data_IF_332343129025
#
_entry.id   IF_332343129025
#
_cell.length_a   1.000
_cell.length_b   1.000
_cell.length_c   1.000
_cell.angle_alpha   90.00
_cell.angle_beta   90.00
_cell.angle_gamma   90.00
#
_symmetry.space_group_name_H-M   'P 1'
#
loop_
_entity.id
_entity.type
_entity.pdbx_description
1 polymer ?
#
# COMPACT_ATOMS: atom_id res chain seq x y z
N UNK A 1 -42.80 -32.41 -18.21
CA UNK A 1 -42.92 -32.28 -20.00
C UNK A 1 -44.37 -32.76 -20.47
N UNK A 2 -44.68 -32.08 -21.45
CA UNK A 2 -45.83 -31.80 -21.90
C UNK A 2 -46.06 -32.91 -23.27
N UNK A 3 -46.81 -33.81 -23.42
CA UNK A 3 -47.39 -34.24 -24.89
C UNK A 3 -47.60 -33.83 -25.90
N UNK A 4 -47.21 -32.91 -27.04
CA UNK A 4 -47.91 -32.80 -28.34
C UNK A 4 -49.08 -33.61 -28.87
N UNK A 5 -50.51 -32.86 -28.26
CA UNK A 5 -51.70 -33.48 -28.93
C UNK A 5 -52.18 -33.92 -30.42
N UNK A 6 -51.86 -32.18 -30.59
CA UNK A 6 -52.70 -32.17 -31.85
C UNK A 6 -52.08 -30.93 -32.73
N UNK A 7 -51.44 -30.00 -34.03
CA UNK A 7 -51.12 -29.27 -34.43
C UNK A 7 -52.69 -28.90 -35.48
N UNK A 8 -52.66 -27.40 -35.46
CA UNK A 8 -53.67 -26.94 -36.14
C UNK A 8 -52.68 -25.70 -36.59
N UNK A 9 -52.98 -25.66 -38.02
CA UNK A 9 -52.76 -24.88 -39.43
C UNK A 9 -53.60 -24.22 -39.81
N UNK A 10 -54.41 -22.38 -39.28
CA UNK A 10 -55.05 -22.02 -39.78
C UNK A 10 -54.52 -20.46 -40.13
N UNK A 11 -54.69 -19.73 -41.11
CA UNK A 11 -54.61 -18.25 -41.57
C UNK A 11 -53.14 -17.94 -41.16
N UNK A 12 -52.59 -18.70 -41.88
CA UNK A 12 -50.92 -18.26 -41.81
C UNK A 12 -50.51 -18.09 -40.19
N UNK A 13 -51.19 -19.11 -39.57
CA UNK A 13 -50.72 -19.48 -37.56
C UNK A 13 -50.53 -20.94 -37.58
N UNK A 14 -49.84 -21.45 -36.86
CA UNK A 14 -49.07 -22.63 -36.47
C UNK A 14 -49.64 -22.50 -34.98
N UNK A 15 -50.60 -23.48 -34.58
CA UNK A 15 -50.84 -23.58 -32.88
C UNK A 15 -50.40 -24.74 -32.65
N UNK A 16 -49.66 -25.28 -31.21
CA UNK A 16 -49.39 -26.48 -31.17
C UNK A 16 -49.84 -26.82 -29.79
N UNK A 17 -50.83 -27.71 -29.59
CA UNK A 17 -51.48 -28.29 -28.79
C UNK A 17 -50.79 -29.19 -27.95
N UNK A 18 -50.58 -28.98 -26.47
CA UNK A 18 -49.91 -29.36 -25.61
C UNK A 18 -50.16 -29.50 -24.61
N UNK A 19 -50.65 -30.80 -23.85
CA UNK A 19 -51.10 -31.71 -22.91
C UNK A 19 -50.36 -31.72 -21.74
N UNK A 20 -50.03 -30.74 -20.63
CA UNK A 20 -49.55 -30.62 -19.43
C UNK A 20 -50.07 -31.15 -18.40
N UNK A 21 -50.34 -32.86 -18.23
CA UNK A 21 -50.88 -33.60 -17.34
C UNK A 21 -52.33 -33.31 -17.59
N UNK A 22 -53.41 -32.33 -16.57
CA UNK A 22 -54.46 -32.50 -16.91
C UNK A 22 -55.10 -31.36 -17.51
N UNK A 23 -54.27 -30.14 -17.97
CA UNK A 23 -54.61 -28.58 -19.07
C UNK A 23 -53.67 -28.66 -20.31
N UNK A 24 -54.38 -28.54 -21.15
CA UNK A 24 -53.92 -28.79 -22.29
C UNK A 24 -53.82 -27.21 -22.76
N UNK A 25 -52.61 -26.63 -23.09
CA UNK A 25 -51.54 -25.45 -23.39
C UNK A 25 -51.61 -25.71 -24.89
N UNK A 26 -52.41 -24.34 -25.62
CA UNK A 26 -51.83 -24.01 -27.18
C UNK A 26 -50.39 -22.83 -27.05
N UNK A 27 -49.74 -23.44 -28.11
CA UNK A 27 -48.73 -22.67 -28.15
C UNK A 27 -48.85 -21.65 -29.88
N UNK A 28 -48.87 -20.82 -29.82
CA UNK A 28 -48.99 -20.35 -31.06
C UNK A 28 -47.24 -19.96 -31.61
N UNK A 29 -46.90 -20.47 -33.02
CA UNK A 29 -45.37 -20.96 -33.58
C UNK A 29 -45.38 -19.47 -34.80
N UNK A 30 -44.41 -19.13 -34.36
CA UNK A 30 -44.05 -18.11 -35.10
C UNK A 30 -43.66 -18.37 -36.36
N UNK A 31 -44.25 -18.82 -37.56
CA UNK A 31 -44.04 -19.07 -38.58
C UNK A 31 -42.88 -18.74 -39.59
N UNK A 32 -42.57 -17.35 -39.52
CA UNK A 32 -41.28 -16.74 -39.58
C UNK A 32 -40.01 -17.13 -38.89
N UNK A 33 -40.01 -16.88 -37.63
CA UNK A 33 -39.05 -17.50 -37.01
C UNK A 33 -38.62 -18.71 -37.53
N UNK A 34 -39.77 -19.81 -37.84
CA UNK A 34 -39.53 -21.17 -37.86
C UNK A 34 -38.49 -21.14 -39.42
N UNK A 35 -39.23 -20.62 -40.43
CA UNK A 35 -38.56 -19.83 -41.65
C UNK A 35 -37.44 -19.76 -41.76
N UNK A 36 -36.63 -18.52 -41.03
CA UNK A 36 -35.71 -18.32 -40.54
C UNK A 36 -34.28 -18.96 -40.36
N UNK A 37 -35.11 -19.78 -39.14
CA UNK A 37 -34.27 -21.04 -38.32
C UNK A 37 -34.07 -22.27 -39.60
N UNK A 38 -34.67 -22.35 -40.19
CA UNK A 38 -34.93 -23.82 -41.57
C UNK A 38 -34.00 -22.86 -42.93
N UNK A 39 -34.08 -22.02 -43.11
CA UNK A 39 -33.06 -21.27 -43.85
C UNK A 39 -31.46 -21.06 -43.48
N UNK A 40 -31.64 -20.64 -42.20
CA UNK A 40 -30.07 -21.09 -41.61
C UNK A 40 -29.41 -22.70 -41.14
N UNK A 41 -30.59 -23.46 -41.34
CA UNK A 41 -30.08 -24.95 -40.66
C UNK A 41 -29.63 -25.72 -42.41
N UNK A 42 -30.61 -24.86 -43.28
CA UNK A 42 -30.02 -25.46 -44.95
C UNK A 42 -28.96 -24.47 -45.61
N UNK A 43 -28.69 -23.41 -44.72
CA UNK A 43 -27.04 -22.52 -45.47
C UNK A 43 -27.66 -21.68 -46.59
N UNK A 44 -28.96 -21.61 -46.81
CA UNK A 44 -29.83 -20.71 -47.56
C UNK A 44 -29.61 -19.40 -47.12
N UNK A 45 -28.84 -18.62 -47.11
CA UNK A 45 -28.83 -17.10 -46.44
C UNK A 45 -29.17 -16.32 -47.30
N UNK A 46 -29.27 -16.26 -48.27
CA UNK A 46 -30.03 -15.30 -49.21
C UNK A 46 -31.91 -15.29 -48.89
N UNK A 47 -32.21 -16.29 -48.85
CA UNK A 47 -33.51 -16.77 -47.96
C UNK A 47 -34.05 -16.35 -46.73
N UNK A 48 -32.90 -16.21 -46.25
CA UNK A 48 -32.94 -15.48 -44.82
C UNK A 48 -32.86 -14.45 -44.47
N UNK A 49 -31.94 -13.61 -45.47
CA UNK A 49 -32.01 -12.28 -45.49
C UNK A 49 -33.22 -11.33 -46.22
N UNK A 50 -33.72 -12.31 -47.33
CA UNK A 50 -35.19 -11.57 -47.94
C UNK A 50 -36.45 -12.11 -47.18
N UNK A 51 -36.52 -13.02 -46.01
CA UNK A 51 -37.32 -12.58 -45.05
C UNK A 51 -37.27 -11.56 -44.23
N UNK A 52 -36.05 -11.65 -43.30
CA UNK A 52 -35.62 -10.33 -42.65
C UNK A 52 -35.79 -9.10 -43.53
N UNK A 53 -35.66 -8.91 -44.11
CA UNK A 53 -35.99 -7.56 -44.87
C UNK A 53 -37.67 -7.22 -45.06
N UNK A 54 -38.56 -8.39 -45.26
CA UNK A 54 -40.08 -8.16 -45.01
C UNK A 54 -40.13 -7.28 -43.45
N UNK A 55 -39.69 -7.71 -42.37
CA UNK A 55 -39.91 -7.40 -41.58
C UNK A 55 -39.60 -5.89 -40.84
N UNK A 56 -40.00 -5.33 -39.85
CA UNK A 56 -39.32 -4.18 -39.03
C UNK A 56 -38.37 -4.18 -38.37
N UNK A 57 -38.03 -3.84 -38.17
CA UNK A 57 -36.59 -3.57 -37.21
C UNK A 57 -37.17 -3.41 -35.41
N UNK A 58 -36.89 -4.71 -35.17
CA UNK A 58 -37.12 -4.56 -33.60
C UNK A 58 -36.04 -5.41 -32.77
N UNK A 59 -36.16 -5.52 -30.96
CA UNK A 59 -34.57 -5.67 -30.50
C UNK A 59 -34.54 -7.22 -31.28
N UNK A 60 -35.57 -8.16 -31.70
CA UNK A 60 -35.89 -9.21 -32.17
C UNK A 60 -35.26 -9.30 -33.21
N UNK A 61 -35.78 -8.75 -34.29
CA UNK A 61 -35.32 -9.03 -35.63
C UNK A 61 -33.80 -8.23 -35.99
N UNK A 62 -33.32 -7.34 -34.84
CA UNK A 62 -31.76 -6.77 -35.07
C UNK A 62 -31.14 -7.71 -34.28
N UNK A 63 -31.18 -9.05 -33.75
CA UNK A 63 -30.65 -10.19 -33.21
C UNK A 63 -30.17 -11.15 -33.75
N UNK A 64 -31.58 -11.48 -35.01
CA UNK A 64 -31.55 -12.16 -35.94
C UNK A 64 -30.88 -11.61 -36.94
N UNK A 65 -30.47 -9.83 -37.62
CA UNK A 65 -29.69 -9.90 -38.57
C UNK A 65 -28.05 -10.31 -38.07
N UNK A 66 -28.13 -9.63 -36.67
CA UNK A 66 -26.66 -9.75 -35.75
C UNK A 66 -26.20 -11.47 -36.05
N UNK A 67 -26.95 -12.30 -36.00
CA UNK A 67 -26.68 -13.98 -36.10
C UNK A 67 -26.47 -14.24 -37.43
N UNK A 68 -27.28 -13.59 -38.91
CA UNK A 68 -27.05 -13.85 -39.92
C UNK A 68 -25.63 -13.29 -40.16
N UNK A 69 -25.11 -11.92 -39.84
CA UNK A 69 -24.10 -11.50 -40.57
C UNK A 69 -23.06 -12.18 -40.26
N UNK A 70 -22.90 -12.74 -38.79
CA UNK A 70 -21.99 -13.42 -38.38
C UNK A 70 -21.80 -14.73 -39.08
N UNK A 71 -22.67 -15.85 -39.34
CA UNK A 71 -23.06 -16.93 -40.09
C UNK A 71 -22.19 -16.34 -41.56
N UNK A 72 -22.94 -15.28 -42.15
CA UNK A 72 -22.54 -14.77 -43.86
C UNK A 72 -21.33 -14.60 -44.04
N UNK A 73 -20.38 -13.69 -42.65
CA UNK A 73 -19.06 -13.36 -42.84
C UNK A 73 -18.61 -14.89 -42.41
N UNK A 74 -18.78 -15.73 -41.53
CA UNK A 74 -18.01 -16.97 -41.53
C UNK A 74 -17.82 -17.91 -42.91
N UNK A 75 -19.00 -18.07 -43.25
CA UNK A 75 -19.11 -19.03 -44.67
C UNK A 75 -18.88 -18.22 -46.02
N UNK A 76 -18.46 -17.02 -45.69
CA UNK A 76 -17.65 -16.21 -46.63
C UNK A 76 -18.50 -15.61 -47.90
N UNK A 77 -19.96 -15.42 -47.48
CA UNK A 77 -21.02 -14.43 -48.48
C UNK A 77 -20.82 -13.35 -48.08
N UNK A 78 -19.93 -13.02 -48.98
CA UNK A 78 -19.75 -11.22 -48.73
C UNK A 78 -21.10 -10.33 -48.87
N UNK A 79 -21.44 -10.40 -49.68
CA UNK A 79 -22.89 -9.64 -50.08
C UNK A 79 -23.85 -9.74 -49.53
N UNK A 80 -24.18 -11.07 -48.69
CA UNK A 80 -25.21 -11.09 -47.73
C UNK A 80 -24.42 -10.41 -46.26
N UNK A 81 -23.17 -10.90 -46.01
CA UNK A 81 -22.97 -9.97 -45.07
C UNK A 81 -22.94 -8.36 -44.90
N UNK A 82 -22.54 -8.20 -45.96
CA UNK A 82 -22.68 -6.63 -46.53
C UNK A 82 -24.40 -5.97 -46.32
N UNK A 83 -25.67 -6.83 -46.85
CA UNK A 83 -26.54 -6.59 -46.37
C UNK A 83 -27.47 -6.69 -45.42
N UNK A 84 -26.81 -7.78 -44.43
CA UNK A 84 -26.95 -7.63 -43.19
C UNK A 84 -26.66 -6.55 -42.12
N UNK A 85 -25.20 -5.78 -42.49
CA UNK A 85 -24.68 -4.82 -41.50
C UNK A 85 -25.00 -3.52 -42.52
N UNK A 86 -25.72 -3.17 -43.49
CA UNK A 86 -26.79 -2.53 -43.98
C UNK A 86 -27.64 -1.88 -43.17
N UNK A 87 -28.82 -3.48 -43.08
CA UNK A 87 -29.74 -3.15 -42.17
C UNK A 87 -29.58 -2.78 -40.63
N UNK A 88 -28.31 -3.34 -40.59
CA UNK A 88 -27.98 -3.08 -39.01
C UNK A 88 -27.38 -1.59 -38.70
N UNK A 89 -27.14 -0.81 -40.09
CA UNK A 89 -26.72 0.56 -39.90
C UNK A 89 -25.58 1.09 -39.70
N UNK A 90 -24.28 -0.39 -39.78
CA UNK A 90 -23.10 -0.30 -39.38
C UNK A 90 -22.84 0.14 -41.02
N UNK A 91 -21.90 1.48 -40.88
CA UNK A 91 -22.15 1.80 -42.20
C UNK A 91 -20.38 1.60 -42.38
N UNK A 92 -19.65 1.56 -41.06
CA UNK A 92 -18.02 1.24 -41.36
C UNK A 92 -17.87 -0.23 -41.81
N UNK A 93 -18.44 -0.70 -41.28
CA UNK A 93 -18.14 -2.58 -42.13
C UNK A 93 -18.68 -2.74 -43.36
N UNK A 94 -19.94 -1.90 -43.99
CA UNK A 94 -20.57 -2.48 -44.77
C UNK A 94 -19.56 -1.57 -45.77
N UNK A 95 -19.30 -0.52 -45.87
CA UNK A 95 -17.94 0.51 -46.39
C UNK A 95 -16.79 -0.75 -46.89
N UNK A 96 -16.29 -0.86 -45.36
CA UNK A 96 -15.13 -2.03 -45.70
C UNK A 96 -15.60 -3.76 -46.29
N UNK A 97 -16.56 -4.05 -46.46
CA UNK A 97 -17.05 -5.49 -47.28
C UNK A 97 -17.45 -4.78 -48.15
N UNK A 98 -17.98 -3.66 -49.25
CA UNK A 98 -17.89 -3.51 -50.24
C UNK A 98 -16.99 -3.29 -50.69
N UNK A 99 -15.36 -2.88 -50.52
CA UNK A 99 -14.35 -2.55 -51.20
C UNK A 99 -13.78 -4.04 -51.39
N UNK A 100 -14.45 -5.01 -49.93
CA UNK A 100 -13.84 -6.38 -49.89
C UNK A 100 -14.81 -7.16 -51.41
N UNK A 101 -15.83 -6.64 -51.55
CA UNK A 101 -16.30 -7.50 -52.49
C UNK A 101 -16.08 -6.99 -53.84
N UNK A 102 -15.79 -5.72 -54.36
CA UNK A 102 -15.00 -5.66 -55.49
C UNK A 102 -14.11 -6.07 -55.62
N UNK A 103 -13.34 -6.38 -54.54
CA UNK A 103 -11.95 -6.87 -54.90
C UNK A 103 -12.35 -8.45 -55.69
N UNK A 104 -13.14 -9.22 -54.87
CA UNK A 104 -13.66 -10.59 -55.21
C UNK A 104 -14.14 -10.71 -56.47
N UNK A 105 -15.05 -9.85 -56.80
CA UNK A 105 -15.66 -9.99 -58.14
C UNK A 105 -14.63 -9.37 -59.02
N UNK A 106 -13.99 -8.41 -59.00
CA UNK A 106 -13.16 -8.31 -60.41
C UNK A 106 -11.93 -9.48 -60.18
N UNK A 107 -11.91 -10.16 -59.17
CA UNK A 107 -10.70 -11.59 -59.12
C UNK A 107 -11.36 -12.66 -60.14
N UNK A 108 -12.61 -12.59 -59.87
CA UNK A 108 -13.23 -13.85 -60.18
C UNK A 108 -13.64 -13.50 -61.96
N UNK A 109 -13.87 -12.14 -62.18
CA UNK A 109 -14.13 -11.90 -63.43
C UNK A 109 -12.33 -12.15 -64.49
N UNK A 110 -11.54 -11.54 -64.09
CA UNK A 110 -10.39 -12.06 -64.33
C UNK A 110 -9.86 -12.93 -64.61
N UNK A 111 -9.83 -13.72 -63.33
CA UNK A 111 -9.33 -15.57 -63.43
C UNK A 111 -10.41 -16.43 -63.63
N UNK A 112 -11.71 -16.62 -63.78
CA UNK A 112 -12.49 -17.01 -63.80
C UNK A 112 -12.53 -18.06 -62.61
N UNK A 113 -11.92 -17.75 -61.33
CA UNK A 113 -12.13 -18.75 -60.03
C UNK A 113 -12.66 -17.44 -59.13
N UNK A 114 -13.28 -18.50 -57.89
CA UNK A 114 -13.48 -17.94 -56.68
C UNK A 114 -12.95 -16.67 -56.15
N UNK A 115 -13.55 -15.66 -56.40
CA UNK A 115 -13.02 -14.48 -56.01
C UNK A 115 -12.48 -14.23 -54.08
N UNK A 116 -13.29 -15.02 -53.88
CA UNK A 116 -13.23 -14.76 -51.91
C UNK A 116 -12.20 -15.89 -51.44
N UNK A 117 -11.44 -16.48 -52.22
CA UNK A 117 -10.26 -17.44 -52.14
C UNK A 117 -9.08 -16.23 -52.29
N UNK A 118 -8.87 -15.38 -52.77
CA UNK A 118 -7.83 -14.22 -53.12
C UNK A 118 -7.62 -13.93 -51.75
N UNK A 119 -6.01 -13.82 -51.27
CA UNK A 119 -5.22 -13.22 -50.32
C UNK A 119 -5.57 -12.21 -49.40
N UNK A 120 -6.04 -10.94 -50.63
CA UNK A 120 -6.22 -9.93 -50.21
C UNK A 120 -7.91 -9.73 -49.49
N UNK A 121 -8.79 -10.85 -50.17
CA UNK A 121 -10.31 -10.81 -49.63
C UNK A 121 -10.08 -11.82 -47.97
N UNK A 122 -9.02 -12.64 -48.16
CA UNK A 122 -8.68 -13.65 -47.18
C UNK A 122 -8.53 -12.66 -45.91
N UNK A 123 -7.13 -11.72 -46.33
CA UNK A 123 -6.64 -10.74 -45.40
C UNK A 123 -7.41 -10.06 -44.83
N UNK A 124 -8.83 -9.02 -45.59
CA UNK A 124 -9.75 -8.47 -45.09
C UNK A 124 -10.53 -9.18 -44.41
N UNK A 125 -10.90 -10.62 -44.59
CA UNK A 125 -11.83 -11.09 -43.76
C UNK A 125 -11.31 -11.64 -42.42
N UNK A 126 -10.05 -11.91 -42.25
CA UNK A 126 -9.20 -11.65 -41.34
C UNK A 126 -9.45 -10.37 -40.59
N UNK A 127 -9.15 -9.42 -40.67
CA UNK A 127 -9.69 -8.21 -40.51
C UNK A 127 -10.87 -7.70 -39.99
N UNK A 128 -11.72 -8.16 -40.78
CA UNK A 128 -13.13 -8.00 -40.28
C UNK A 128 -13.13 -9.18 -38.56
N UNK A 129 -12.78 -10.16 -38.41
CA UNK A 129 -12.64 -10.62 -37.22
C UNK A 129 -11.52 -10.70 -36.32
N UNK A 130 -11.07 -9.13 -36.21
CA UNK A 130 -9.85 -8.54 -35.70
C UNK A 130 -8.38 -9.89 -35.67
N UNK A 131 -8.35 -10.52 -36.64
CA UNK A 131 -7.41 -11.49 -36.24
C UNK A 131 -6.16 -10.97 -37.27
N UNK A 132 -5.70 -9.77 -36.45
CA UNK A 132 -4.75 -9.24 -37.24
C UNK A 132 -3.30 -9.64 -37.79
N UNK A 133 -3.34 -10.66 -37.15
CA UNK A 133 -2.11 -11.22 -37.67
C UNK A 133 -2.38 -12.62 -38.41
N UNK A 134 -3.23 -13.36 -38.62
CA UNK A 134 -3.54 -13.86 -39.90
C UNK A 134 -4.02 -12.92 -41.13
N UNK A 135 -4.47 -11.89 -41.02
CA UNK A 135 -4.33 -10.86 -42.08
C UNK A 135 -3.01 -10.58 -42.78
N UNK A 136 -1.71 -10.66 -41.92
CA UNK A 136 -0.66 -10.68 -42.14
C UNK A 136 0.13 -11.61 -42.35
N UNK A 137 -0.29 -12.94 -41.86
CA UNK A 137 0.18 -14.01 -42.70
C UNK A 137 -0.61 -14.57 -44.27
N UNK A 138 -1.40 -13.95 -44.19
CA UNK A 138 -2.27 -13.77 -45.90
C UNK A 138 -1.37 -13.17 -46.87
N UNK A 139 -1.25 -11.91 -46.24
CA UNK A 139 -0.11 -11.03 -47.00
C UNK A 139 1.21 -11.16 -47.39
N UNK A 140 2.27 -11.92 -46.21
CA UNK A 140 3.28 -12.79 -46.16
C UNK A 140 3.36 -13.70 -46.82
N UNK A 141 2.51 -14.70 -46.91
CA UNK A 141 2.80 -16.06 -48.16
C UNK A 141 2.75 -15.14 -49.30
N UNK A 142 2.38 -14.40 -49.90
CA UNK A 142 2.27 -13.37 -51.47
C UNK A 142 3.39 -12.35 -51.48
N UNK A 143 4.47 -12.31 -50.32
CA UNK A 143 5.29 -10.91 -50.23
C UNK A 143 4.56 -9.85 -50.65
N UNK A 144 3.24 -9.44 -49.89
CA UNK A 144 2.80 -8.21 -50.39
C UNK A 144 2.70 -7.91 -48.99
N UNK A 145 4.12 -7.24 -48.47
CA UNK A 145 4.66 -6.56 -47.36
C UNK A 145 4.46 -5.28 -47.40
N UNK A 146 4.31 -4.38 -48.89
CA UNK A 146 3.47 -3.47 -48.11
C UNK A 146 1.94 -2.93 -47.65
N UNK A 147 1.38 -3.96 -48.41
CA UNK A 147 -0.05 -3.92 -48.07
C UNK A 147 -0.58 -4.38 -46.72
N UNK A 148 0.75 -5.25 -46.15
CA UNK A 148 0.80 -5.46 -44.84
C UNK A 148 0.91 -4.41 -43.77
N UNK A 149 2.38 -3.31 -44.22
CA UNK A 149 2.93 -2.18 -43.40
C UNK A 149 1.86 -1.07 -43.73
N UNK A 150 0.70 -1.22 -44.42
CA UNK A 150 -0.57 -0.17 -44.65
C UNK A 150 -1.31 -0.23 -44.39
N UNK A 151 -1.76 -1.57 -43.97
CA UNK A 151 -2.87 -2.15 -42.91
C UNK A 151 -2.76 -1.81 -41.56
N UNK A 152 -1.40 -2.31 -41.36
CA UNK A 152 -1.22 -1.60 -39.79
C UNK A 152 -0.53 -0.59 -39.49
N UNK A 153 -0.67 0.54 -40.25
CA UNK A 153 -0.55 2.05 -40.25
C UNK A 153 -2.15 2.43 -40.09
N UNK A 154 -3.06 2.27 -40.78
CA UNK A 154 -4.27 2.69 -40.80
C UNK A 154 -5.09 2.01 -39.80
N UNK A 155 -4.60 0.77 -38.96
CA UNK A 155 -4.61 0.54 -37.83
C UNK A 155 -4.52 1.05 -36.82
N UNK A 156 -3.12 2.32 -37.00
CA UNK A 156 -2.40 3.08 -35.86
C UNK A 156 -2.11 1.55 -34.81
N UNK A 157 -1.55 0.27 -35.17
CA UNK A 157 -0.60 -0.52 -34.83
C UNK A 157 0.75 -0.03 -35.51
N UNK A 158 1.37 0.63 -35.00
CA UNK A 158 3.08 1.47 -34.93
C UNK A 158 4.24 0.05 -34.67
N UNK A 159 3.83 -0.82 -33.67
CA UNK A 159 4.74 -1.76 -33.41
C UNK A 159 5.09 -3.00 -34.05
N UNK A 160 3.58 -3.42 -34.49
CA UNK A 160 3.82 -4.55 -35.03
C UNK A 160 4.33 -4.07 -37.13
N UNK A 161 3.69 -2.67 -37.33
CA UNK A 161 4.21 -2.15 -38.39
C UNK A 161 5.47 -1.69 -38.65
N UNK A 162 6.42 -1.62 -37.62
CA UNK A 162 7.59 -1.48 -38.11
C UNK A 162 8.23 -2.83 -37.26
N UNK A 163 8.16 -3.79 -36.73
CA UNK A 163 8.59 -5.42 -36.46
C UNK A 163 8.28 -5.60 -37.73
N UNK A 164 7.38 -5.56 -38.81
CA UNK A 164 7.22 -6.15 -40.23
C UNK A 164 8.01 -5.83 -40.92
N UNK A 165 8.08 -4.75 -41.08
CA UNK A 165 9.37 -3.57 -41.48
C UNK A 165 10.64 -3.59 -41.45
N UNK A 166 10.81 -4.23 -40.12
CA UNK A 166 12.44 -4.38 -39.71
C UNK A 166 12.63 -5.68 -40.04
N UNK A 167 11.86 -6.81 -39.24
CA UNK A 167 11.97 -7.91 -40.28
C UNK A 167 12.10 -8.64 -41.77
N UNK A 168 11.77 -7.64 -42.61
CA UNK A 168 11.76 -8.15 -44.19
C UNK A 168 12.97 -6.59 -44.58
N UNK A 169 13.64 -5.81 -43.32
CA UNK A 169 14.37 -4.64 -44.07
C UNK A 169 14.01 -3.73 -45.04
N UNK A 170 13.03 -3.77 -45.00
CA UNK A 170 12.06 -2.64 -45.51
C UNK A 170 12.76 -1.20 -45.93
N UNK A 171 12.97 -0.97 -47.12
CA UNK A 171 13.59 0.14 -47.48
C UNK A 171 12.89 1.47 -46.94
N UNK A 172 12.21 1.87 -46.49
CA UNK A 172 11.16 2.94 -46.11
C UNK A 172 10.78 3.20 -44.32
N UNK A 173 11.69 2.23 -43.60
CA UNK A 173 11.97 1.79 -42.73
C UNK A 173 12.05 3.08 -41.48
N UNK A 174 13.05 3.60 -42.19
CA UNK A 174 13.48 5.15 -41.30
C UNK A 174 12.26 6.28 -41.39
N UNK A 175 11.74 6.00 -42.48
CA UNK A 175 10.66 6.96 -42.85
C UNK A 175 8.96 6.48 -41.86
N UNK A 176 9.12 5.15 -41.52
CA UNK A 176 8.01 4.85 -40.82
C UNK A 176 8.67 4.72 -39.57
N UNK A 177 9.30 4.88 -39.14
CA UNK A 177 10.18 5.21 -37.82
C UNK A 177 9.42 7.02 -37.46
N UNK A 178 9.49 7.70 -38.62
CA UNK A 178 9.60 9.18 -38.33
C UNK A 178 8.06 9.05 -38.13
N UNK A 179 7.11 9.05 -38.72
CA UNK A 179 6.04 8.97 -38.77
C UNK A 179 5.12 8.28 -37.68
N UNK A 180 5.51 7.22 -37.26
CA UNK A 180 5.62 6.86 -35.70
C UNK A 180 5.71 7.55 -34.49
N UNK A 181 6.80 8.54 -34.76
CA UNK A 181 7.22 9.53 -33.37
C UNK A 181 6.54 10.72 -33.96
N UNK A 182 6.13 10.92 -35.21
CA UNK A 182 5.07 12.08 -35.08
C UNK A 182 3.84 11.49 -34.92
N UNK A 183 3.21 10.42 -34.86
CA UNK A 183 1.57 10.28 -34.30
C UNK A 183 1.59 10.31 -32.73
N UNK A 184 2.75 9.75 -32.87
CA UNK A 184 2.99 9.46 -30.69
C UNK A 184 3.17 10.86 -30.34
N UNK A 185 3.76 12.22 -30.97
CA UNK A 185 3.69 13.44 -30.31
C UNK A 185 2.48 14.01 -30.48
N UNK A 186 2.25 14.35 -31.72
CA UNK A 186 0.42 14.18 -32.31
C UNK A 186 -0.82 13.91 -30.77
N UNK A 187 -0.54 12.56 -30.57
CA UNK A 187 -1.55 11.81 -29.87
C UNK A 187 -0.86 12.07 -28.43
N UNK A 188 -0.58 13.14 -27.93
CA UNK A 188 0.17 13.05 -26.71
C UNK A 188 0.95 11.61 -25.97
N UNK A 189 1.44 10.89 -26.62
CA UNK A 189 1.59 9.56 -25.80
C UNK A 189 3.77 10.15 -25.55
N UNK A 190 3.70 11.14 -25.01
CA UNK A 190 5.22 11.28 -24.96
C UNK A 190 5.93 10.27 -24.58
N UNK A 191 5.45 9.48 -23.61
CA UNK A 191 6.22 8.63 -22.93
C UNK A 191 6.65 7.15 -24.06
N UNK A 192 5.88 6.99 -24.94
CA UNK A 192 6.07 6.09 -25.87
C UNK A 192 7.41 6.57 -27.01
N UNK A 193 6.97 7.79 -27.62
CA UNK A 193 7.75 8.81 -28.08
C UNK A 193 9.24 8.80 -27.19
N UNK A 194 9.21 8.71 -26.22
CA UNK A 194 10.76 9.14 -25.64
C UNK A 194 11.09 7.57 -25.25
N UNK A 195 10.40 6.31 -25.66
CA UNK A 195 11.34 4.93 -25.79
C UNK A 195 11.72 5.08 -27.33
N UNK A 196 10.83 5.53 -27.94
CA UNK A 196 11.22 5.57 -29.61
C UNK A 196 13.04 6.21 -29.68
N UNK A 197 12.93 7.96 -28.90
CA UNK A 197 14.33 8.03 -29.16
C UNK A 197 15.57 7.92 -28.22
N UNK A 198 14.85 6.76 -27.09
CA UNK A 198 16.05 6.32 -26.10
C UNK A 198 16.61 4.98 -27.19
N UNK A 199 15.86 4.27 -27.61
CA UNK A 199 16.14 3.14 -28.84
C UNK A 199 16.86 3.72 -30.03
N UNK A 200 16.92 4.82 -30.19
CA UNK A 200 17.34 5.41 -31.38
C UNK A 200 19.11 6.05 -30.82
N UNK A 201 19.11 6.14 -29.81
CA UNK A 201 20.50 6.73 -28.95
C UNK A 201 20.27 8.60 -28.83
N UNK A 202 18.78 9.03 -28.69
CA UNK A 202 18.75 10.50 -28.30
C UNK A 202 18.55 10.75 -27.35
N UNK A 203 19.42 10.16 -25.94
CA UNK A 203 18.43 10.55 -25.08
C UNK A 203 18.38 11.72 -24.63
N UNK A 204 18.89 12.73 -24.95
CA UNK A 204 18.59 14.35 -24.58
C UNK A 204 17.41 15.02 -24.77
N UNK A 205 16.44 13.71 -26.25
CA UNK A 205 15.14 14.11 -26.21
C UNK A 205 14.12 13.37 -25.62
N UNK A 206 14.28 11.80 -25.12
CA UNK A 206 14.15 10.79 -24.60
C UNK A 206 13.69 11.54 -23.01
N UNK A 207 14.91 12.46 -22.69
CA UNK A 207 14.72 12.66 -21.18
C UNK A 207 13.61 13.61 -21.00
N UNK A 208 13.82 14.47 -22.12
CA UNK A 208 12.44 15.65 -22.26
C UNK A 208 11.39 15.30 -22.44
N UNK A 209 11.08 14.25 -23.41
CA UNK A 209 9.89 13.57 -23.60
C UNK A 209 9.58 13.26 -22.26
N UNK A 210 10.04 12.38 -21.29
CA UNK A 210 9.87 11.72 -20.16
C UNK A 210 9.82 13.31 -18.80
N UNK A 211 10.12 14.04 -18.84
CA UNK A 211 10.15 15.05 -18.07
C UNK A 211 8.60 15.42 -18.81
N UNK A 212 8.33 15.20 -19.92
CA UNK A 212 6.70 16.13 -20.39
C UNK A 212 6.00 15.13 -19.96
N UNK A 213 5.82 14.12 -20.25
CA UNK A 213 5.15 13.18 -19.51
C UNK A 213 5.03 12.92 -18.16
N UNK A 214 5.46 13.68 -17.15
CA UNK A 214 5.63 13.78 -16.18
C UNK A 214 6.04 12.35 -15.36
N UNK A 215 7.00 11.85 -16.25
CA UNK A 215 7.59 10.27 -15.39
C UNK A 215 9.73 10.71 -14.94
N UNK A 216 9.77 11.86 -14.42
CA UNK A 216 10.91 11.69 -14.24
C UNK A 216 11.72 10.52 -13.65
N UNK A 217 10.98 9.51 -13.20
CA UNK A 217 12.07 8.20 -12.93
C UNK A 217 12.55 7.67 -13.91
N UNK A 218 11.70 7.63 -15.24
CA UNK A 218 12.67 7.37 -15.97
C UNK A 218 13.53 8.04 -16.38
N UNK A 219 13.80 9.25 -16.75
CA UNK A 219 14.32 10.45 -17.25
C UNK A 219 16.04 10.26 -16.23
N UNK A 220 15.39 9.88 -14.46
CA UNK A 220 16.56 9.53 -14.28
C UNK A 220 17.11 8.25 -14.12
N UNK A 221 16.76 7.41 -14.17
CA UNK A 221 17.82 6.23 -14.81
C UNK A 221 18.17 6.22 -16.01
N UNK A 222 17.57 6.90 -16.66
CA UNK A 222 18.30 7.07 -18.09
C UNK A 222 19.58 7.72 -18.00
N UNK A 223 18.99 8.82 -17.12
CA UNK A 223 20.32 9.66 -17.16
C UNK A 223 21.67 9.35 -15.82
N UNK A 224 21.50 8.18 -15.21
CA UNK A 224 22.20 7.52 -14.44
C UNK A 224 23.31 6.76 -15.07
N UNK A 225 22.34 5.95 -16.04
CA UNK A 225 23.26 5.16 -16.79
C UNK A 225 23.86 5.03 -18.03
N UNK A 226 24.11 6.38 -18.30
CA UNK A 226 24.80 7.56 -19.43
C UNK A 226 25.73 8.49 -18.65
N UNK A 227 27.23 8.31 -18.17
CA UNK A 227 27.65 9.15 -17.87
C UNK A 227 28.04 10.83 -18.40
N UNK A 228 27.70 10.51 -19.70
CA UNK A 228 27.71 12.00 -20.76
C UNK A 228 26.42 12.89 -19.92
N UNK A 229 25.26 11.89 -19.88
CA UNK A 229 24.25 13.35 -19.02
C UNK A 229 24.62 13.58 -17.97
N UNK A 230 24.87 12.34 -17.14
CA UNK A 230 25.05 12.88 -15.18
C UNK A 230 26.60 13.76 -15.51
N UNK A 231 27.48 14.06 -16.20
CA UNK A 231 27.82 15.82 -16.09
C UNK A 231 27.42 16.09 -16.47
N UNK A 232 26.59 16.63 -17.40
CA UNK A 232 25.43 17.86 -17.29
C UNK A 232 24.69 18.27 -16.19
N UNK A 233 24.94 19.33 -15.48
CA UNK A 233 24.40 20.59 -14.43
C UNK A 233 22.83 20.67 -14.59
N UNK A 234 23.09 21.07 -15.74
CA UNK A 234 21.81 21.70 -15.92
C UNK A 234 20.92 20.17 -16.74
N UNK A 235 20.85 19.13 -17.10
CA UNK A 235 19.57 18.15 -17.63
C UNK A 235 19.57 17.76 -15.81
N UNK A 236 20.67 17.57 -14.86
CA UNK A 236 20.63 17.01 -13.67
C UNK A 236 19.71 18.08 -12.76
N UNK A 237 19.63 18.79 -12.68
CA UNK A 237 19.41 19.87 -11.98
C UNK A 237 17.70 19.92 -12.21
N UNK A 238 17.43 20.22 -14.10
CA UNK A 238 15.94 19.44 -13.93
C UNK A 238 15.21 18.45 -13.71
N UNK A 239 16.00 17.22 -13.79
CA UNK A 239 15.36 16.01 -13.91
C UNK A 239 15.10 16.08 -11.88
N UNK A 240 16.29 16.51 -11.68
CA UNK A 240 16.23 16.68 -10.07
C UNK A 240 15.33 17.11 -9.55
N UNK A 241 15.13 18.61 -10.11
CA UNK A 241 13.69 19.36 -9.32
C UNK A 241 12.29 18.52 -9.85
N UNK A 242 12.25 17.96 -11.11
CA UNK A 242 11.00 16.75 -11.38
C UNK A 242 10.65 16.01 -10.22
N UNK A 243 11.92 15.14 -10.02
CA UNK A 243 11.74 14.12 -9.37
C UNK A 243 11.50 14.69 -7.69
N UNK A 244 12.02 15.45 -7.21
CA UNK A 244 11.77 16.58 -5.90
C UNK A 244 10.01 17.06 -5.64
N UNK A 245 9.34 17.33 -7.30
CA UNK A 245 8.01 17.62 -7.11
C UNK A 245 7.31 16.77 -7.14
N UNK A 246 7.92 15.51 -7.20
CA UNK A 246 7.28 14.37 -7.46
C UNK A 246 7.24 13.77 -6.35
N UNK A 247 7.73 14.02 -4.67
CA UNK A 247 8.48 13.63 -3.70
C UNK A 247 9.15 12.46 -3.80
N UNK A 248 9.70 12.07 -4.97
CA UNK A 248 10.79 11.23 -5.02
C UNK A 248 11.92 11.42 -4.72
N UNK A 249 12.58 11.75 -3.59
CA UNK A 249 13.66 12.30 -2.90
C UNK A 249 15.02 11.54 -2.97
N UNK A 250 14.37 9.99 -2.84
CA UNK A 250 15.59 8.95 -2.25
C UNK A 250 16.16 8.81 -4.40
N UNK A 251 15.16 8.73 -5.16
CA UNK A 251 15.94 9.02 -6.69
C UNK A 251 16.68 9.99 -7.25
N UNK A 252 16.20 11.13 -6.38
CA UNK A 252 16.69 12.64 -6.98
C UNK A 252 18.23 12.55 -5.59
N UNK A 253 18.25 12.14 -4.88
CA UNK A 253 19.77 11.82 -3.74
C UNK A 253 20.22 10.65 -5.02
N UNK A 254 20.07 9.84 -5.76
CA UNK A 254 20.82 8.81 -6.43
C UNK A 254 21.64 9.50 -7.86
N UNK A 255 20.56 10.17 -8.36
CA UNK A 255 21.12 10.84 -9.69
C UNK A 255 22.43 12.27 -9.14
N UNK A 256 21.98 12.91 -7.78
CA UNK A 256 22.93 13.27 -7.87
C UNK A 256 24.36 13.04 -7.06
N UNK A 257 24.09 12.36 -6.25
CA UNK A 257 25.04 11.04 -6.15
C UNK A 257 25.70 10.90 -7.08
N UNK A 258 25.14 10.18 -8.37
CA UNK A 258 26.00 9.81 -9.57
C UNK A 258 26.39 11.10 -10.21
N UNK A 259 26.13 12.40 -10.12
CA UNK A 259 26.36 13.44 -10.87
C UNK A 259 27.60 14.38 -9.95
N UNK A 260 27.79 13.64 -8.67
CA UNK A 260 28.86 13.87 -7.55
C UNK A 260 28.90 15.02 -7.00
N UNK A 261 27.76 15.32 -6.44
CA UNK A 261 27.33 16.00 -5.89
C UNK A 261 26.30 15.88 -4.20
N UNK A 262 27.42 15.18 -3.60
CA UNK A 262 27.44 14.68 -2.79
C UNK A 262 26.00 15.22 -1.51
N UNK A 263 26.88 16.87 -1.57
CA UNK A 263 26.16 17.48 -0.33
C UNK A 263 24.57 17.76 -0.76
N UNK A 264 23.97 17.98 -2.44
CA UNK A 264 22.43 17.75 -2.72
C UNK A 264 21.73 16.49 -2.66
N UNK A 265 22.67 15.15 -2.87
CA UNK A 265 22.31 13.89 -2.19
C UNK A 265 22.07 13.70 -1.04
N UNK A 266 22.57 13.95 0.48
CA UNK A 266 23.06 14.34 1.33
C UNK A 266 21.22 14.56 1.79
N UNK A 267 21.57 16.18 1.02
CA UNK A 267 20.01 16.60 1.50
C UNK A 267 18.70 15.82 0.92
N UNK A 268 18.59 15.36 -0.13
CA UNK A 268 17.62 14.39 -0.90
C UNK A 268 17.25 13.05 -0.11
N UNK A 269 18.52 12.40 0.31
CA UNK A 269 18.22 11.54 0.92
C UNK A 269 17.75 11.90 2.69
N UNK A 270 18.28 12.48 3.16
CA UNK A 270 17.95 12.74 4.59
C UNK A 270 15.68 13.27 3.96
N UNK A 271 15.58 14.39 3.03
CA UNK A 271 14.38 14.58 3.07
C UNK A 271 13.03 13.22 2.44
N UNK A 272 13.84 12.68 1.94
CA UNK A 272 12.95 11.49 1.53
C UNK A 272 12.77 10.22 2.63
N UNK A 273 13.42 10.54 3.78
CA UNK A 273 14.06 9.34 4.67
C UNK A 273 14.94 8.11 4.78
N UNK A 274 15.42 8.27 3.39
CA UNK A 274 16.52 7.08 3.60
C UNK A 274 17.74 7.56 4.17
N UNK A 275 17.76 7.48 4.90
CA UNK A 275 18.55 7.49 5.91
C UNK A 275 19.73 6.41 5.90
N UNK A 276 19.59 5.37 5.52
CA UNK A 276 20.50 4.14 5.23
C UNK A 276 21.78 4.50 4.28
N UNK A 277 21.23 5.15 3.33
CA UNK A 277 21.59 6.02 1.89
C UNK A 277 22.54 6.95 2.35
N UNK A 278 22.06 7.79 3.03
CA UNK A 278 22.43 9.16 3.80
C UNK A 278 23.81 8.88 4.71
N UNK A 279 23.29 7.74 5.88
CA UNK A 279 24.68 7.23 6.22
C UNK A 279 25.96 7.10 5.81
N UNK A 280 25.45 6.08 5.06
CA UNK A 280 26.70 5.71 3.56
C UNK A 280 27.48 6.76 2.91
N UNK A 281 26.85 7.36 2.26
CA UNK A 281 27.10 8.71 1.61
C UNK A 281 28.03 9.39 2.26
N UNK A 282 27.37 9.80 3.59
CA UNK A 282 28.35 10.45 4.69
C UNK A 282 29.31 9.94 5.23
N UNK A 283 29.68 8.69 5.17
CA UNK A 283 31.01 8.10 5.93
C UNK A 283 31.57 8.07 4.91
N UNK A 284 31.60 8.41 3.58
CA UNK A 284 32.97 8.62 2.43
C UNK A 284 32.87 9.79 2.03
N UNK A 285 32.05 10.61 2.18
CA UNK A 285 31.85 12.31 1.89
C UNK A 285 32.03 13.10 3.07
N UNK A 286 31.40 12.81 4.05
CA UNK A 286 31.66 13.90 5.46
C UNK A 286 31.35 13.27 6.79
N UNK A 287 32.48 12.51 7.32
CA UNK A 287 32.49 12.26 8.26
C UNK A 287 31.91 12.66 9.15
N UNK A 288 32.45 14.24 9.38
CA UNK A 288 31.93 14.78 10.72
C UNK A 288 30.42 14.96 10.79
N UNK A 289 29.66 14.73 9.85
CA UNK A 289 27.63 14.61 9.76
C UNK A 289 27.25 13.45 10.23
N UNK A 290 28.16 12.35 10.08
CA UNK A 290 27.76 11.03 10.84
C UNK A 290 27.08 10.96 11.97
N UNK A 291 27.08 11.49 12.58
CA UNK A 291 26.77 11.52 14.14
C UNK A 291 25.25 12.12 13.78
N UNK A 292 25.35 13.16 13.68
CA UNK A 292 23.78 14.14 13.15
C UNK A 292 22.94 13.40 12.68
N UNK A 293 23.48 12.94 11.46
CA UNK A 293 22.35 11.99 10.25
C UNK A 293 22.05 10.58 11.18
N UNK A 294 22.93 10.07 12.15
CA UNK A 294 22.09 8.84 12.87
C UNK A 294 21.61 9.17 14.37
N UNK A 295 21.43 10.49 14.47
CA UNK A 295 20.46 11.18 15.39
C UNK A 295 19.52 11.29 14.78
N UNK A 296 19.34 11.97 13.90
CA UNK A 296 18.29 12.40 12.97
C UNK A 296 17.58 11.09 12.09
N UNK A 297 18.25 10.30 11.96
CA UNK A 297 17.39 8.83 11.61
C UNK A 297 17.01 7.75 13.48
N UNK A 298 17.21 8.04 14.23
CA UNK A 298 16.85 7.98 15.37
C UNK A 298 15.27 8.32 15.54
N UNK A 299 15.68 9.90 15.31
CA UNK A 299 14.08 10.68 15.43
C UNK A 299 13.03 10.19 14.45
N UNK A 300 13.63 10.03 13.50
CA UNK A 300 12.72 9.19 12.07
C UNK A 300 12.10 8.54 12.74
N UNK A 301 12.93 7.14 13.05
CA UNK A 301 12.44 6.28 13.33
C UNK A 301 11.22 6.23 14.43
N UNK A 302 11.57 7.53 15.49
CA UNK A 302 10.67 7.48 16.56
C UNK A 302 9.19 8.19 16.11
N UNK A 303 9.22 9.06 14.90
CA UNK A 303 8.00 9.34 14.49
C UNK A 303 7.63 8.32 13.84
N UNK A 304 7.91 7.39 13.43
CA UNK A 304 7.74 5.97 12.85
C UNK A 304 6.68 4.74 13.72
N UNK A 305 7.29 5.65 14.80
CA UNK A 305 6.41 4.43 15.71
C UNK A 305 8.08 3.25 15.95
N UNK A 306 9.19 2.72 15.20
CA UNK A 306 10.12 2.16 15.27
C UNK A 306 11.06 2.00 16.56
N UNK A 307 10.58 2.07 17.69
CA UNK A 307 11.46 2.79 18.92
C UNK A 307 12.58 1.75 18.89
N UNK A 308 12.22 0.17 18.45
CA UNK A 308 13.38 -0.36 18.89
C UNK A 308 14.78 -0.83 17.91
N UNK A 309 14.66 0.24 16.66
CA UNK A 309 14.81 0.46 15.69
C UNK A 309 15.96 1.73 16.29
N UNK A 310 15.45 2.75 16.41
CA UNK A 310 15.77 3.81 17.10
C UNK A 310 17.08 3.90 17.88
N UNK A 311 16.69 3.12 18.90
CA UNK A 311 18.09 2.92 19.96
C UNK A 311 19.34 3.19 19.98
N UNK A 312 19.39 2.32 18.57
CA UNK A 312 20.52 1.45 18.18
C UNK A 312 21.36 3.07 17.53
N UNK A 313 20.49 3.81 17.19
CA UNK A 313 20.89 4.78 15.95
C UNK A 313 21.08 5.97 17.09
N UNK A 314 20.21 6.31 18.22
CA UNK A 314 20.85 6.92 19.22
C UNK A 314 22.01 6.25 20.15
N UNK A 315 22.42 5.03 20.09
CA UNK A 315 23.61 4.83 20.59
C UNK A 315 24.74 5.04 19.75
N UNK A 316 24.86 5.08 18.24
CA UNK A 316 25.53 5.24 17.57
C UNK A 316 25.73 6.83 17.22
N UNK A 317 24.93 7.64 17.27
CA UNK A 317 24.91 9.01 17.47
C UNK A 317 25.57 9.64 18.97
N UNK A 318 25.62 8.47 19.91
CA UNK A 318 26.15 9.18 21.61
C UNK A 318 24.90 9.85 22.12
N UNK A 319 23.79 9.95 21.55
CA UNK A 319 22.66 10.54 22.40
C UNK A 319 21.53 9.46 23.62
N UNK A 320 22.69 9.53 24.76
CA UNK A 320 22.44 8.14 25.61
C UNK A 320 20.45 8.51 26.15
N UNK A 321 20.71 9.79 26.13
CA UNK A 321 19.25 10.15 26.68
C UNK A 321 17.99 9.94 25.72
N UNK A 322 17.96 10.04 24.78
CA UNK A 322 17.24 9.73 23.64
C UNK A 322 17.03 8.13 23.59
N UNK A 323 17.86 7.62 23.32
CA UNK A 323 18.22 5.98 23.87
C UNK A 323 17.03 4.96 24.69
N UNK A 324 17.64 6.27 25.83
CA UNK A 324 16.80 5.56 27.18
C UNK A 324 15.29 5.97 26.84
N UNK A 325 15.08 6.81 26.24
CA UNK A 325 13.18 7.65 26.19
C UNK A 325 12.57 6.47 25.01
N UNK A 326 13.46 6.20 24.36
CA UNK A 326 13.19 5.12 23.00
C UNK A 326 12.86 3.83 23.68
N UNK A 327 13.94 3.63 24.82
CA UNK A 327 13.98 2.30 25.40
C UNK A 327 12.83 1.77 26.16
N UNK A 328 12.44 2.92 27.00
CA UNK A 328 11.25 3.24 27.61
C UNK A 328 10.04 2.77 27.03
N UNK A 329 9.82 3.34 26.17
CA UNK A 329 8.67 3.77 24.75
C UNK A 329 8.77 2.59 24.15
N UNK A 330 9.68 1.57 24.17
CA UNK A 330 9.66 0.32 23.03
C UNK A 330 9.52 -0.82 24.42
N UNK A 331 9.17 -0.96 25.84
CA UNK A 331 9.34 -1.45 26.79
C UNK A 331 10.82 -2.50 26.95
N UNK A 332 11.59 -2.12 26.57
CA UNK A 332 12.59 -2.54 26.86
C UNK A 332 13.52 -2.75 27.93
N UNK A 333 12.88 -2.75 29.16
CA UNK A 333 13.39 -1.68 30.53
C UNK A 333 14.61 -2.27 30.45
N UNK A 334 15.60 -3.65 30.66
CA UNK A 334 16.71 -3.80 30.54
C UNK A 334 17.53 -3.45 30.02
N UNK A 335 17.31 -3.42 28.50
CA UNK A 335 18.44 -1.94 27.93
C UNK A 335 18.37 -0.83 28.12
N UNK A 336 17.12 -0.40 28.44
CA UNK A 336 17.13 1.07 29.07
C UNK A 336 18.16 1.13 30.35
N UNK A 337 18.15 0.05 31.32
CA UNK A 337 18.79 -0.45 32.68
C UNK A 337 20.31 -0.06 32.54
N UNK A 338 20.66 -0.76 31.08
CA UNK A 338 22.22 -1.05 30.86
C UNK A 338 22.44 0.10 30.42
N UNK A 339 22.10 1.07 29.03
CA UNK A 339 22.45 2.60 28.82
C UNK A 339 22.73 3.21 29.89
N UNK A 340 21.65 3.18 31.08
CA UNK A 340 21.09 4.29 32.05
C UNK A 340 22.98 4.00 33.19
N UNK A 341 23.06 2.74 32.93
CA UNK A 341 23.72 2.51 34.06
C UNK A 341 25.50 2.98 33.29
N UNK A 342 25.52 3.03 32.15
CA UNK A 342 26.65 3.79 31.26
C UNK A 342 26.56 5.21 31.18
N UNK A 343 25.81 5.37 32.06
CA UNK A 343 25.37 7.07 31.99
C UNK A 343 26.07 7.78 33.41
N UNK A 344 26.81 8.56 33.57
CA UNK A 344 27.51 9.42 34.74
C UNK A 344 26.07 10.95 34.98
N UNK A 345 25.18 10.93 33.80
CA UNK A 345 25.01 12.36 33.85
C UNK A 345 23.70 12.74 34.96
N UNK A 346 23.71 13.86 35.52
CA UNK A 346 22.54 14.36 36.82
C UNK A 346 21.19 14.23 36.10
N UNK A 347 21.57 13.86 34.67
CA UNK A 347 19.71 14.70 33.77
C UNK A 347 19.29 13.34 33.42
N UNK A 348 19.89 12.22 33.79
CA UNK A 348 19.31 10.45 34.15
C UNK A 348 18.79 10.19 35.28
N UNK A 349 18.55 11.01 36.22
CA UNK A 349 17.75 10.94 37.28
C UNK A 349 16.54 10.55 37.19
N UNK A 350 16.06 10.92 36.57
CA UNK A 350 14.27 11.18 36.05
C UNK A 350 13.58 9.70 35.63
N UNK A 351 15.08 9.00 34.72
CA UNK A 351 14.81 7.78 34.26
C UNK A 351 14.77 7.09 35.19
N UNK A 352 15.47 6.86 35.94
CA UNK A 352 15.46 6.15 37.40
C UNK A 352 14.52 5.51 37.76
N UNK A 353 14.00 6.23 38.26
CA UNK A 353 12.45 7.03 38.75
C UNK A 353 11.38 5.91 37.88
N UNK A 354 11.14 6.59 36.50
CA UNK A 354 10.44 5.65 35.80
C UNK A 354 10.50 4.29 35.91
N UNK A 355 11.72 3.60 35.56
CA UNK A 355 12.33 2.22 35.55
C UNK A 355 11.67 1.53 36.52
N UNK A 356 12.12 2.11 38.28
CA UNK A 356 12.46 1.76 39.13
C UNK A 356 10.46 1.45 39.40
N UNK A 357 10.05 2.18 39.08
CA UNK A 357 8.77 2.08 38.92
C UNK A 357 8.17 0.74 38.36
N UNK A 358 8.73 0.94 36.99
CA UNK A 358 7.75 -0.53 36.70
C UNK A 358 8.34 -1.79 37.02
N UNK A 359 9.96 -1.59 37.50
CA UNK A 359 10.03 -3.00 37.96
C UNK A 359 9.30 -3.37 39.50
N UNK A 360 8.74 -2.02 40.37
CA UNK A 360 8.37 -2.29 41.22
C UNK A 360 6.63 -2.71 40.72
N UNK A 361 6.44 -2.69 39.97
CA UNK A 361 4.72 -3.00 39.12
C UNK A 361 4.87 -4.47 39.02
N UNK A 362 6.05 -4.75 38.56
CA UNK A 362 6.54 -6.47 38.23
C UNK A 362 6.72 -6.86 39.60
N UNK A 363 6.51 -6.74 40.75
CA UNK A 363 7.29 -7.15 42.42
C UNK A 363 8.74 -7.03 42.04
N UNK A 364 9.45 -6.81 41.10
CA UNK A 364 11.17 -7.24 40.99
C UNK A 364 11.75 -5.91 42.33
N UNK A 365 11.07 -6.07 43.53
CA UNK A 365 11.46 -4.99 44.23
C UNK A 365 13.46 -4.88 44.47
N UNK A 366 14.05 -5.86 44.46
CA UNK A 366 15.68 -5.87 44.75
C UNK A 366 15.72 -4.89 43.14
N UNK A 367 15.23 -4.83 42.28
CA UNK A 367 16.14 -4.01 41.12
C UNK A 367 15.47 -2.61 41.02
N UNK A 368 14.34 -2.61 41.69
CA UNK A 368 13.64 -1.39 41.90
C UNK A 368 14.30 -0.53 43.28
N UNK A 369 14.82 -1.07 43.91
CA UNK A 369 15.71 -0.59 45.12
C UNK A 369 16.72 -0.01 44.59
N UNK A 370 17.65 -0.68 44.12
CA UNK A 370 19.36 -0.17 43.12
C UNK A 370 18.84 0.57 42.35
N UNK A 371 17.61 0.70 42.13
CA UNK A 371 17.38 1.84 41.03
C UNK A 371 17.05 3.53 41.31
N UNK A 372 16.03 3.08 42.24
CA UNK A 372 15.57 4.44 42.97
C UNK A 372 17.07 4.54 44.12
N UNK A 373 17.87 4.06 44.52
CA UNK A 373 18.96 4.38 45.51
C UNK A 373 20.06 5.01 44.38
N UNK A 374 20.40 4.37 42.92
CA UNK A 374 21.26 5.44 42.49
C UNK A 374 20.54 6.29 41.78
N UNK A 375 19.52 6.72 42.11
CA UNK A 375 18.65 7.92 41.55
C UNK A 375 18.40 9.08 42.43
N UNK A 376 19.05 8.79 43.94
CA UNK A 376 19.07 9.47 44.99
C UNK A 376 17.36 9.73 45.54
N UNK A 377 16.81 8.67 44.85
CA UNK A 377 15.40 8.66 45.40
C UNK A 377 14.80 7.52 46.48
N UNK A 378 15.58 7.59 47.51
CA UNK A 378 15.42 6.86 48.52
C UNK A 378 14.07 7.16 49.01
N UNK A 379 13.58 7.65 49.62
CA UNK A 379 11.81 8.06 50.34
C UNK A 379 11.34 7.07 48.88
N UNK A 380 11.25 7.44 48.08
CA UNK A 380 10.36 6.71 46.89
C UNK A 380 10.22 4.69 46.87
N UNK A 381 11.88 4.67 47.41
CA UNK A 381 12.30 2.97 47.06
C UNK A 381 11.36 2.28 48.89
N UNK A 382 11.58 3.60 49.68
CA UNK A 382 10.84 3.26 50.70
C UNK A 382 9.20 3.29 51.08
N UNK A 383 8.63 3.92 50.34
CA UNK A 383 7.48 4.19 50.13
C UNK A 383 6.97 2.49 49.09
N UNK A 384 7.64 2.42 48.67
CA UNK A 384 7.47 0.97 47.72
C UNK A 384 7.37 -0.31 48.47
N UNK A 385 9.02 -0.31 49.38
CA UNK A 385 8.28 -1.43 50.76
C UNK A 385 7.33 -1.66 51.33
N UNK A 386 7.16 -0.20 51.57
CA UNK A 386 5.92 0.17 52.67
C UNK A 386 5.02 -0.33 52.12
N UNK A 387 4.26 -0.16 50.68
CA UNK A 387 3.08 -0.46 49.72
C UNK A 387 2.67 -1.46 49.93
N UNK A 388 3.95 -2.43 49.51
CA UNK A 388 3.92 -4.02 49.19
C UNK A 388 4.22 -4.96 50.78
N UNK A 389 3.57 -3.91 51.74
CA UNK A 389 3.71 -4.81 53.14
C UNK A 389 5.37 -5.51 53.49
N UNK A 390 6.37 -4.70 52.62
CA UNK A 390 7.61 -5.17 53.02
C UNK A 390 8.16 -4.87 54.42
N UNK A 391 7.81 -4.44 55.78
CA UNK A 391 8.19 -3.39 56.30
C UNK A 391 9.59 -3.43 57.01
N UNK A 392 9.94 -4.97 57.23
CA UNK A 392 11.71 -5.23 57.36
C UNK A 392 12.77 -4.34 56.48
N UNK A 393 12.43 -4.66 55.24
CA UNK A 393 12.91 -4.57 54.06
C UNK A 393 13.47 -2.67 54.33
N UNK A 394 11.71 -2.16 53.98
CA UNK A 394 11.78 -0.43 54.29
C UNK A 394 12.57 -0.26 55.54
N UNK A 395 12.85 -0.60 56.22
CA UNK A 395 13.20 0.01 57.86
C UNK A 395 14.58 -0.52 57.73
N UNK A 396 15.08 -1.62 57.29
CA UNK A 396 16.87 -1.93 56.69
C UNK A 396 17.00 -0.85 55.86
N UNK A 397 16.75 -0.36 54.84
CA UNK A 397 16.83 0.48 53.70
C UNK A 397 16.87 2.03 54.35
N UNK A 398 16.19 2.31 54.87
CA UNK A 398 15.79 3.42 55.61
C UNK A 398 17.26 3.95 56.67
N UNK A 399 17.28 2.72 57.29
CA UNK A 399 18.69 3.15 58.13
C UNK A 399 19.68 3.03 57.82
N UNK A 400 19.91 2.14 56.63
CA UNK A 400 20.70 2.32 55.41
C UNK A 400 21.48 3.61 54.91
N UNK A 401 19.94 4.16 54.44
CA UNK A 401 20.33 5.28 53.64
C UNK A 401 20.29 6.82 53.78
N UNK A 402 18.92 6.94 55.27
CA UNK A 402 18.74 8.03 55.03
C UNK A 402 19.45 8.49 56.65
N UNK A 403 19.48 9.86 57.35
CA UNK A 403 19.65 10.23 58.28
C UNK A 403 18.30 9.66 59.42
N UNK A 404 18.67 9.51 61.03
CA UNK A 404 17.69 9.16 62.35
C UNK A 404 16.50 10.37 62.00
N UNK A 405 16.60 10.92 61.95
CA UNK A 405 15.33 12.09 62.03
C UNK A 405 14.50 11.97 60.84
N UNK A 406 15.16 11.81 59.70
CA UNK A 406 14.39 11.35 57.68
C UNK A 406 13.84 10.25 58.40
N UNK A 407 14.20 9.46 59.10
CA UNK A 407 13.27 8.04 59.31
C UNK A 407 12.29 8.28 59.78
N UNK A 408 12.81 8.74 61.21
CA UNK A 408 11.56 9.17 62.38
C UNK A 408 10.25 10.06 61.45
N UNK A 409 10.72 11.21 60.94
CA UNK A 409 9.58 12.17 60.12
C UNK A 409 9.20 11.25 59.30
N UNK A 410 9.47 10.64 58.09
CA UNK A 410 8.98 9.60 57.21
C UNK A 410 8.56 8.43 57.78
N UNK A 411 8.09 8.15 59.02
CA UNK A 411 7.19 6.93 59.79
C UNK A 411 6.35 7.48 60.47
N UNK A 412 6.63 8.94 61.13
CA UNK A 412 5.51 9.52 61.44
C UNK A 412 4.33 9.76 60.74
N UNK A 413 4.61 10.61 59.19
CA UNK A 413 3.80 10.89 58.31
C UNK A 413 3.19 9.63 58.15
N UNK A 414 3.85 8.67 57.76
CA UNK A 414 3.22 6.99 57.55
C UNK A 414 2.43 6.75 58.12
N UNK A 415 2.68 6.67 59.20
CA UNK A 415 1.80 6.43 60.60
C UNK A 415 0.67 7.21 60.58
N UNK A 416 0.40 8.45 60.70
CA UNK A 416 -0.10 9.83 60.31
C UNK A 416 -1.64 9.12 59.05
N UNK A 417 -0.99 8.58 57.83
CA UNK A 417 -1.80 8.07 56.90
C UNK A 417 -2.61 6.64 57.36
N UNK A 418 -1.71 6.11 57.61
CA UNK A 418 -2.50 4.68 58.24
C UNK A 418 -3.42 5.09 59.25
N UNK A 419 -3.57 6.03 60.11
CA UNK A 419 -4.39 6.42 61.11
C UNK A 419 -5.92 7.06 60.55
N UNK A 420 -5.39 7.45 59.56
CA UNK A 420 -6.80 7.94 58.27
C UNK A 420 -7.29 6.72 57.86
N UNK A 421 -6.67 6.06 57.08
CA UNK A 421 -7.41 4.73 56.29
C UNK A 421 -7.74 3.58 57.73
N UNK A 422 -7.48 4.27 58.97
CA UNK A 422 -8.10 3.04 60.36
C UNK A 422 -7.52 1.63 60.52
N UNK A 423 -5.90 1.37 60.28
CA UNK A 423 -5.21 0.57 60.50
C UNK A 423 -4.14 1.29 61.65
N UNK A 424 -5.40 0.72 62.69
CA UNK A 424 -4.29 1.67 64.11
C UNK A 424 -3.16 0.46 64.53
N UNK A 425 -3.22 -0.83 64.63
CA UNK A 425 -2.37 -1.69 64.58
C UNK A 425 -0.95 -1.50 63.63
N UNK A 426 -0.88 -0.67 62.56
CA UNK A 426 0.18 -1.18 61.74
C UNK A 426 0.69 0.40 61.91
N UNK A 427 -0.04 1.35 62.04
CA UNK A 427 0.11 2.84 63.02
C UNK A 427 1.12 2.82 64.28
N UNK A 428 0.67 2.25 64.68
CA UNK A 428 1.36 1.65 66.08
C UNK A 428 2.78 1.01 66.09
N UNK A 429 2.51 0.19 64.90
CA UNK A 429 4.28 -0.54 64.76
C UNK A 429 5.21 0.53 64.40
N UNK A 430 4.79 1.68 63.43
CA UNK A 430 5.30 2.44 62.58
C UNK A 430 5.96 3.54 64.12
N UNK A 431 5.31 3.95 65.36
CA UNK A 431 5.38 4.66 66.19
C UNK A 431 5.88 4.11 67.40
N UNK A 432 5.96 2.62 67.07
CA UNK A 432 6.87 2.37 68.03
C UNK A 432 8.56 1.97 67.61
N UNK A 433 8.56 1.47 66.00
CA UNK A 433 9.82 1.56 65.45
C UNK A 433 10.73 3.10 65.38
N UNK A 434 10.09 3.89 65.67
CA UNK A 434 10.80 5.37 65.41
C UNK A 434 10.82 5.51 67.14
N UNK A 435 10.51 4.93 67.97
CA UNK A 435 11.05 5.04 69.74
C UNK A 435 9.86 5.81 70.14
N UNK A 436 8.82 6.37 69.51
CA UNK A 436 8.11 7.68 69.58
C UNK A 436 6.37 7.07 70.08
N UNK A 437 6.33 6.51 71.32
CA UNK A 437 4.89 5.51 71.81
C UNK A 437 3.76 7.05 71.90
N UNK A 438 4.09 7.98 72.62
CA UNK A 438 3.38 9.10 72.54
C UNK A 438 2.41 9.39 71.66
N UNK A 439 3.20 9.06 70.28
CA UNK A 439 2.34 9.47 68.83
C UNK A 439 1.36 8.48 68.83
N UNK A 440 1.59 7.13 69.23
CA UNK A 440 0.72 6.10 68.92
C UNK A 440 -0.64 6.11 70.07
N UNK A 441 0.00 6.41 71.54
CA UNK A 441 -0.87 6.74 72.42
C UNK A 441 -1.74 7.68 71.91
N UNK A 442 -1.12 8.77 71.64
CA UNK A 442 -2.00 10.10 71.46
C UNK A 442 -3.23 9.47 69.65
N UNK A 443 -3.15 8.91 69.16
CA UNK A 443 -3.75 8.11 67.97
C UNK A 443 -4.98 7.50 68.29
N UNK A 444 -4.79 6.77 69.19
CA UNK A 444 -5.92 5.70 69.95
C UNK A 444 -6.27 5.91 71.31
N UNK A 445 -6.01 7.61 71.65
CA UNK A 445 -6.81 8.52 72.42
C UNK A 445 -7.84 9.32 71.58
N UNK A 446 -7.53 10.14 70.41
CA UNK A 446 -8.41 10.36 69.42
C UNK A 446 -9.09 9.35 69.08
N UNK A 447 -9.05 8.65 68.74
CA UNK A 447 -9.91 7.04 68.01
C UNK A 447 -10.74 6.68 69.19
N UNK A 448 -11.14 6.92 70.36
CA UNK A 448 -11.44 6.69 71.41
C UNK A 448 -11.25 4.95 71.87
N UNK A 449 -10.23 4.11 71.71
CA UNK A 449 -9.55 3.18 71.69
C UNK A 449 -9.10 3.04 73.10
N UNK A 450 -9.47 3.03 73.86
CA UNK A 450 -9.25 3.07 75.31
C UNK A 450 -8.15 2.13 75.87
N UNK A 451 -8.70 1.00 75.61
CA UNK A 451 -7.97 -0.38 75.81
C UNK A 451 -6.33 -0.57 75.44
N UNK A 452 -6.25 -0.15 74.23
CA UNK A 452 -5.44 0.00 73.71
C UNK A 452 -4.21 1.26 74.04
N UNK A 453 -4.70 2.09 74.46
CA UNK A 453 -4.20 3.50 75.31
C UNK A 453 -3.65 2.99 76.52
N UNK A 454 -4.40 2.27 77.29
CA UNK A 454 -3.92 1.44 78.95
C UNK A 454 -2.43 0.63 78.59
N UNK A 455 -3.33 -0.41 77.37
CA UNK A 455 -1.96 -1.18 77.12
C UNK A 455 -0.71 -0.35 76.80
N UNK A 456 -0.88 0.54 76.07
CA UNK A 456 0.80 1.16 75.74
C UNK A 456 1.03 2.25 76.95
N UNK A 457 0.42 2.74 77.24
CA UNK A 457 0.63 3.52 78.55
C UNK A 457 1.86 2.63 79.86
N UNK A 458 1.08 1.80 80.10
CA UNK A 458 1.58 0.29 80.87
C UNK A 458 2.64 -0.22 80.73
N UNK A 459 3.01 0.02 79.43
CA UNK A 459 4.02 -0.36 78.68
C UNK A 459 5.17 0.33 78.62
N UNK A 460 4.86 1.72 78.23
CA UNK A 460 6.14 2.54 78.23
C UNK A 460 6.35 3.89 79.13
N UNK A 461 4.89 4.05 79.96
CA UNK A 461 4.77 5.07 81.26
C UNK A 461 4.15 4.78 82.18
N UNK A 462 4.69 3.71 82.80
CA UNK A 462 3.75 2.88 83.63
C UNK A 462 3.10 3.83 85.11
N UNK A 463 4.14 4.91 85.40
CA UNK A 463 4.33 5.96 86.19
C UNK A 463 2.96 6.99 86.37
N UNK A 464 2.53 7.01 84.67
CA UNK A 464 1.20 8.07 84.24
C UNK A 464 -0.24 7.01 84.22
N UNK A 465 -0.23 5.99 84.63
CA UNK A 465 -0.63 4.26 84.38
C UNK A 465 -2.15 4.96 85.62
N UNK A 466 -2.21 5.55 86.89
CA UNK A 466 -3.25 5.74 87.71
C UNK A 466 -3.95 7.18 86.97
N UNK A 467 -3.32 8.16 86.81
CA UNK A 467 -4.19 9.42 86.14
C UNK A 467 -4.19 9.43 84.85
N UNK A 468 -3.87 7.98 84.09
CA UNK A 468 -4.83 7.62 82.84
C UNK A 468 -6.02 7.48 82.55
N UNK A 469 -6.01 6.24 83.39
CA UNK A 469 -7.09 5.61 83.88
C UNK A 469 -8.52 6.68 84.97
N UNK A 470 -8.14 7.31 85.79
CA UNK A 470 -8.72 8.37 86.01
C UNK A 470 -9.49 9.42 84.88
N UNK A 471 -8.34 9.69 84.30
CA UNK A 471 -8.78 11.03 82.90
C UNK A 471 -10.14 9.92 82.35
N UNK A 472 -9.20 8.87 81.85
CA UNK A 472 -10.30 8.15 81.06
C UNK A 472 -11.96 7.41 81.32
N UNK A 473 -11.91 7.99 83.06
CA UNK A 473 -13.63 7.18 83.55
C UNK A 473 -14.33 8.75 83.91
N UNK A 474 -13.64 9.68 83.80
CA UNK A 474 -14.48 11.03 83.32
C UNK A 474 -15.06 11.29 82.01
#
# INVERSE_FOLDING_TARGET
>A
MGDIVDLERADGRTEVIVTEGVNTVTYTLDEGLIEFGTAIDDGDYDRATAFLETLEMSPETEAMWKTLSKLAAETRQLHIAERCFAALGDVSTVRFLHQTNQIADKVSQEMGEDGTSFYKVQAHMAMLHKNFKLAEMHYMEQNAIDEAIEMYQELHMWDDCIAVAEAKNHPELNTLRGNYYQWLTETGQDEKAGEVKESEGDFQAAINLYLKAGLPAKAARLAISRPEISSSTETVSRIAASLIKGELYDRAGDLYEKARNNQRALECYCKGGAFRKAVELARVAFPAEVVKLEEAWGDYLVQQKQMDAAINHFIEAGCSLKAIEAAIAARQWKKAVHILELQEDASAEKFYVKIAQHYASIQDYEVAEQLFVKGGHIKDAVDMYTAAGRWEEAHKLAVKCMTEEEVSALYVSRAQELEKDVKFKEAERLFATVKQPDLAITMYKKNRMFDDVIRLVAKHHPDLLTETHLHLAK
#
